data_IF_540448045015
#
_entry.id   IF_540448045015
#
_cell.length_a   1.000
_cell.length_b   1.000
_cell.length_c   1.000
_cell.angle_alpha   90.00
_cell.angle_beta   90.00
_cell.angle_gamma   90.00
#
_symmetry.space_group_name_H-M   'P 1'
#
loop_
_entity.id
_entity.type
_entity.pdbx_description
1 polymer ?
#
# COMPACT_ATOMS: atom_id res chain seq x y z
N UNK A 1 -8.71 44.69 -10.79
CA UNK A 1 -7.98 44.23 -10.20
C UNK A 1 -8.63 43.14 -9.37
N UNK A 2 -9.76 42.89 -9.74
CA UNK A 2 -10.30 41.94 -8.52
C UNK A 2 -11.41 40.73 -9.02
N UNK A 3 -10.98 40.12 -10.35
CA UNK A 3 -11.70 39.01 -10.30
C UNK A 3 -11.08 37.76 -10.53
N UNK A 4 -10.07 37.32 -10.55
CA UNK A 4 -9.29 35.98 -10.42
C UNK A 4 -9.51 35.80 -9.05
N UNK A 5 -9.25 36.58 -8.22
CA UNK A 5 -8.91 35.61 -6.91
C UNK A 5 -10.56 35.11 -5.99
N UNK A 6 -11.41 35.49 -7.15
CA UNK A 6 -12.61 34.77 -6.79
C UNK A 6 -13.30 33.22 -6.85
N UNK A 7 -12.76 32.39 -7.95
CA UNK A 7 -13.04 31.72 -8.74
C UNK A 7 -12.39 30.30 -8.24
N UNK A 8 -11.06 30.40 -7.92
CA UNK A 8 -10.55 29.27 -7.77
C UNK A 8 -9.72 29.06 -6.84
N UNK A 9 -10.04 29.32 -5.14
CA UNK A 9 -9.41 29.19 -4.14
C UNK A 9 -8.54 27.63 -3.91
N UNK A 10 -8.30 27.17 -4.67
CA UNK A 10 -7.98 25.51 -4.85
C UNK A 10 -6.16 25.40 -4.38
N UNK A 11 -6.35 24.90 -3.19
CA UNK A 11 -4.91 24.81 -1.95
C UNK A 11 -4.54 23.56 -2.94
N UNK A 12 -3.47 24.13 -3.21
CA UNK A 12 -2.61 23.76 -3.93
C UNK A 12 -2.74 22.24 -3.90
N UNK A 13 -1.99 21.24 -5.22
CA UNK A 13 -2.19 19.65 -4.92
C UNK A 13 -1.32 19.61 -3.74
N UNK A 14 -0.38 20.23 -3.15
CA UNK A 14 0.47 19.60 -1.59
C UNK A 14 -0.15 20.21 -0.80
N UNK A 15 -1.97 20.93 -0.84
CA UNK A 15 -2.22 21.43 0.38
C UNK A 15 -2.97 20.49 0.23
N UNK A 16 -3.94 19.87 -0.18
CA UNK A 16 -5.08 19.02 -0.41
C UNK A 16 -4.69 17.33 0.71
N UNK A 17 -3.65 17.03 0.22
CA UNK A 17 -2.76 15.94 1.48
C UNK A 17 -2.01 16.55 2.61
N UNK A 18 -1.56 17.67 2.51
CA UNK A 18 -0.50 18.35 3.66
C UNK A 18 -0.53 17.75 4.89
N UNK A 19 0.42 17.36 5.63
CA UNK A 19 0.55 16.65 6.74
C UNK A 19 0.10 15.19 6.60
N UNK A 20 -0.23 14.46 5.86
CA UNK A 20 -0.61 13.21 6.03
C UNK A 20 0.94 12.17 5.53
N UNK A 21 1.52 11.95 6.67
CA UNK A 21 2.72 11.15 6.33
C UNK A 21 2.16 9.51 5.42
N UNK A 22 2.01 9.76 4.27
CA UNK A 22 2.17 8.58 3.45
C UNK A 22 3.34 7.60 3.29
N UNK A 23 4.51 8.15 3.69
CA UNK A 23 5.67 7.13 3.79
C UNK A 23 5.54 6.31 5.02
N UNK A 24 4.94 6.67 6.04
CA UNK A 24 5.01 5.98 7.39
C UNK A 24 3.63 4.64 7.01
N UNK A 25 2.95 4.90 6.00
CA UNK A 25 2.00 3.66 5.65
C UNK A 25 2.89 2.40 4.84
N UNK A 26 3.34 2.53 4.39
CA UNK A 26 4.00 1.70 3.12
C UNK A 26 5.30 1.65 2.90
N UNK A 27 6.36 2.34 3.58
CA UNK A 27 7.45 1.87 3.57
C UNK A 27 8.59 2.40 4.65
N UNK A 28 8.56 3.09 5.43
CA UNK A 28 9.17 3.97 6.71
C UNK A 28 9.03 2.74 7.91
N UNK A 29 8.18 1.67 7.62
CA UNK A 29 8.17 0.65 9.03
C UNK A 29 8.32 -0.36 8.43
N UNK A 30 9.33 -0.99 9.37
CA UNK A 30 10.75 -1.97 9.40
C UNK A 30 9.40 -3.82 8.98
N UNK A 31 9.54 -3.73 7.78
CA UNK A 31 8.45 -4.97 7.43
C UNK A 31 9.39 -6.51 8.37
N UNK A 32 10.53 -6.56 8.48
CA UNK A 32 10.62 -7.76 9.14
C UNK A 32 9.89 -7.78 10.63
N UNK A 33 10.13 -6.61 11.04
CA UNK A 33 9.13 -6.89 12.52
C UNK A 33 7.83 -7.33 12.71
N UNK A 34 7.51 -6.10 11.37
CA UNK A 34 5.80 -6.13 10.80
C UNK A 34 5.58 -7.75 10.72
N UNK A 35 5.97 -8.41 10.08
CA UNK A 35 5.69 -9.67 9.38
C UNK A 35 7.20 -10.70 9.75
N UNK A 36 7.20 -11.15 10.65
CA UNK A 36 8.55 -12.07 11.19
C UNK A 36 8.41 -13.44 11.06
N UNK A 37 6.71 -14.34 10.99
CA UNK A 37 6.31 -14.93 10.52
C UNK A 37 6.75 -15.48 8.83
N UNK A 38 6.48 -14.47 8.28
CA UNK A 38 6.77 -14.60 6.79
C UNK A 38 8.15 -14.39 5.48
N UNK A 39 9.04 -13.37 7.16
CA UNK A 39 10.34 -13.18 6.71
C UNK A 39 11.29 -13.43 7.71
N UNK A 40 11.92 -14.67 7.34
CA UNK A 40 13.15 -15.14 8.24
C UNK A 40 14.19 -14.96 7.74
N UNK A 41 15.17 -14.02 8.73
CA UNK A 41 16.94 -13.65 8.67
C UNK A 41 17.35 -14.48 7.33
N UNK A 42 17.26 -15.90 7.70
CA UNK A 42 17.98 -16.71 6.68
C UNK A 42 17.75 -17.55 5.62
N UNK A 43 16.62 -16.63 5.06
CA UNK A 43 16.23 -17.06 3.27
C UNK A 43 16.15 -15.26 2.55
N UNK A 44 17.02 -16.27 1.54
CA UNK A 44 17.52 -15.73 0.63
C UNK A 44 16.35 -14.69 -0.16
N UNK A 45 15.06 -15.59 -0.01
CA UNK A 45 13.83 -14.75 -0.67
C UNK A 45 13.25 -14.10 -0.25
N UNK A 46 13.83 -13.40 0.63
CA UNK A 46 13.12 -12.50 1.81
C UNK A 46 13.01 -10.76 1.07
N UNK A 47 14.03 -10.87 -0.35
CA UNK A 47 13.90 -9.74 -1.35
C UNK A 47 13.03 -9.41 -1.76
N UNK A 48 12.21 -10.71 -2.61
CA UNK A 48 11.26 -10.68 -3.28
C UNK A 48 9.75 -10.60 -2.68
N UNK A 49 9.95 -11.06 -1.02
CA UNK A 49 8.70 -11.37 0.23
C UNK A 49 8.47 -9.72 -0.45
N UNK A 50 9.48 -9.17 0.64
CA UNK A 50 9.63 -8.04 1.37
C UNK A 50 9.08 -6.79 -0.26
N UNK A 51 9.57 -6.82 -1.72
CA UNK A 51 8.98 -6.10 -2.45
C UNK A 51 7.74 -6.27 -2.71
N UNK A 52 6.59 -7.56 -2.93
CA UNK A 52 5.24 -7.83 -2.51
C UNK A 52 4.71 -7.07 -1.29
N UNK A 53 5.51 -7.38 -0.25
CA UNK A 53 4.74 -6.89 0.81
C UNK A 53 4.73 -5.60 0.54
N UNK A 54 5.75 -4.52 0.34
CA UNK A 54 5.52 -3.02 -0.55
C UNK A 54 4.87 -2.59 -1.16
N UNK A 55 4.66 -3.81 -2.35
CA UNK A 55 3.48 -3.41 -3.07
C UNK A 55 2.39 -3.22 -2.78
N UNK A 56 2.05 -4.60 -2.13
CA UNK A 56 0.48 -4.40 -1.56
C UNK A 56 0.56 -3.43 0.14
N UNK A 57 1.56 -3.07 0.48
CA UNK A 57 0.80 -1.66 1.81
C UNK A 57 0.97 -0.33 0.91
N UNK A 58 1.42 0.01 -0.56
CA UNK A 58 1.09 0.87 -1.00
C UNK A 58 -0.15 0.86 -1.71
N UNK A 59 -0.90 -0.51 -1.93
CA UNK A 59 -1.82 -0.55 -2.28
C UNK A 59 -3.19 -0.72 -1.42
N UNK A 60 -2.52 -1.23 0.12
CA UNK A 60 -3.39 -1.35 1.12
C UNK A 60 -3.88 0.36 1.39
N UNK A 61 -2.70 1.46 1.74
CA UNK A 61 -2.88 2.70 1.35
C UNK A 61 -3.67 3.85 0.52
N UNK A 62 -3.52 3.10 -0.63
CA UNK A 62 -4.49 3.96 -1.47
C UNK A 62 -6.20 3.18 -1.26
N UNK A 63 -6.60 1.82 -0.62
CA UNK A 63 -7.81 1.46 -0.70
C UNK A 63 -8.17 1.81 0.06
N UNK A 64 -7.31 2.15 1.68
CA UNK A 64 -7.97 2.79 2.93
C UNK A 64 -8.36 4.45 2.58
N UNK A 65 -7.56 5.13 1.60
CA UNK A 65 -8.12 5.99 1.73
C UNK A 65 -9.34 6.41 0.22
N UNK A 66 -9.42 5.56 -0.06
CA UNK A 66 -10.85 5.55 -1.18
C UNK A 66 -11.97 4.70 -0.54
N UNK A 67 -11.68 4.17 0.63
CA UNK A 67 -12.75 3.72 1.42
C UNK A 67 -13.22 4.82 2.51
N UNK A 68 -12.31 5.49 3.11
CA UNK A 68 -12.27 6.07 4.48
C UNK A 68 -12.83 7.72 4.24
N UNK A 69 -12.35 8.26 3.32
CA UNK A 69 -12.43 9.22 3.08
C UNK A 69 -13.94 9.66 2.21
N UNK A 70 -14.75 10.55 2.56
CA UNK A 70 -15.91 11.09 2.02
C UNK A 70 -15.36 12.58 1.06
N UNK A 71 -14.40 12.73 0.54
CA UNK A 71 -13.67 13.74 -0.12
C UNK A 71 -13.14 13.03 -1.34
N UNK A 72 -13.55 13.15 -2.32
CA UNK A 72 -13.03 11.97 -3.86
C UNK A 72 -11.39 12.65 -4.01
N UNK A 73 -11.63 13.66 -3.93
CA UNK A 73 -10.50 15.15 -4.33
C UNK A 73 -8.75 14.30 -3.63
N UNK A 74 -8.92 14.08 -2.44
CA UNK A 74 -8.15 13.51 -1.25
C UNK A 74 -8.03 12.24 -1.72
N UNK A 75 -8.60 11.47 -1.97
CA UNK A 75 -8.46 9.61 -2.19
C UNK A 75 -7.68 9.82 -3.69
N UNK A 76 -7.84 10.88 -4.77
CA UNK A 76 -7.30 10.95 -6.27
C UNK A 76 -5.86 11.29 -6.05
N UNK A 77 -6.06 12.06 -4.82
CA UNK A 77 -4.53 12.89 -5.05
C UNK A 77 -3.51 11.80 -3.99
N UNK A 78 -3.58 11.15 -2.94
CA UNK A 78 -3.16 10.20 -2.16
C UNK A 78 -2.98 8.81 -3.27
N UNK A 79 -3.48 8.81 -4.25
CA UNK A 79 -3.58 8.07 -5.18
C UNK A 79 -2.26 8.48 -6.48
N UNK A 80 -1.95 9.51 -6.59
CA UNK A 80 -1.00 10.46 -7.07
C UNK A 80 0.35 10.44 -6.44
N UNK A 81 -0.07 10.91 -5.60
CA UNK A 81 1.31 11.05 -4.29
C UNK A 81 2.10 9.57 -4.27
N UNK A 82 1.27 8.87 -3.69
CA UNK A 82 1.86 7.50 -3.41
C UNK A 82 2.56 6.72 -4.50
N UNK A 83 2.18 6.94 -5.52
CA UNK A 83 2.63 6.19 -7.20
C UNK A 83 4.10 7.16 -6.90
N UNK A 84 4.11 8.40 -6.30
CA UNK A 84 5.27 8.93 -6.88
C UNK A 84 6.43 8.61 -5.97
N UNK A 85 5.64 8.76 -4.77
CA UNK A 85 6.87 8.65 -3.51
C UNK A 85 7.34 7.14 -3.71
N UNK A 86 6.36 6.19 -4.11
CA UNK A 86 6.79 5.00 -4.39
C UNK A 86 7.76 4.44 -5.36
N UNK A 87 7.45 5.07 -6.48
CA UNK A 87 8.39 4.94 -7.25
C UNK A 87 9.73 5.46 -7.10
N UNK A 88 10.15 6.69 -6.03
CA UNK A 88 10.99 7.65 -5.80
C UNK A 88 11.87 7.03 -4.64
N UNK A 89 11.11 7.86 -3.85
CA UNK A 89 11.98 7.90 -2.32
C UNK A 89 11.55 5.99 -1.70
N UNK A 90 10.39 5.93 -1.45
CA UNK A 90 9.98 4.19 -1.42
C UNK A 90 11.15 3.46 -2.02
N UNK A 91 11.48 3.05 -3.20
CA UNK A 91 12.42 2.57 -3.99
C UNK A 91 13.58 2.67 -3.84
N UNK A 92 14.44 3.54 -3.38
CA UNK A 92 15.95 4.08 -3.28
C UNK A 92 15.68 3.57 -1.22
N UNK A 93 14.84 3.88 -0.67
CA UNK A 93 15.38 3.16 1.05
C UNK A 93 14.68 1.52 0.84
N UNK A 94 13.94 0.84 0.08
CA UNK A 94 13.60 -0.53 -0.22
C UNK A 94 15.12 -1.06 -0.47
N UNK A 95 15.80 -0.29 -1.61
CA UNK A 95 17.49 -0.51 -2.08
C UNK A 95 18.29 -0.91 -1.01
N UNK A 96 18.39 0.29 -0.04
CA UNK A 96 19.34 0.62 0.75
C UNK A 96 19.33 -0.08 1.90
N UNK A 97 17.79 -0.42 2.57
CA UNK A 97 17.75 -1.06 3.58
C UNK A 97 17.32 -2.61 3.78
N UNK A 98 17.28 -3.05 2.64
CA UNK A 98 16.70 -4.66 2.24
C UNK A 98 17.54 -4.91 0.79
N UNK A 99 18.18 -4.00 0.66
CA UNK A 99 18.59 -5.04 -0.77
C UNK A 99 17.59 -5.14 -2.06
N UNK A 100 16.56 -4.18 -1.93
CA UNK A 100 15.62 -4.86 -3.08
C UNK A 100 15.52 -3.87 -3.91
N UNK A 101 15.97 -4.27 -4.94
CA UNK A 101 15.64 -3.92 -6.38
C UNK A 101 15.07 -4.78 -7.50
N UNK A 102 13.58 -4.25 -7.71
CA UNK A 102 12.42 -4.58 -8.79
C UNK A 102 13.24 -5.28 -9.94
N UNK A 103 13.51 -3.93 -10.57
CA UNK A 103 13.89 -4.24 -12.20
C UNK A 103 14.80 -5.72 -12.18
N UNK A 104 15.19 -6.29 -10.88
CA UNK A 104 16.54 -7.40 -10.80
C UNK A 104 15.69 -8.80 -10.42
N UNK A 105 14.24 -8.59 -9.52
CA UNK A 105 13.83 -9.67 -8.48
C UNK A 105 12.21 -9.83 -9.94
N UNK A 106 11.76 -8.80 -10.88
CA UNK A 106 10.49 -9.34 -11.59
C UNK A 106 10.67 -9.46 -13.20
N UNK A 107 12.19 -9.05 -13.91
CA UNK A 107 12.30 -8.35 -14.74
C UNK A 107 11.55 -7.81 -15.81
N UNK A 108 10.71 -6.86 -14.83
CA UNK A 108 9.90 -6.18 -15.55
C UNK A 108 9.68 -4.48 -14.67
N UNK A 109 9.52 -3.98 -15.34
CA UNK A 109 9.83 -2.21 -14.70
C UNK A 109 8.72 -2.22 -14.08
N UNK A 110 8.98 -1.65 -12.77
CA UNK A 110 8.41 -0.68 -11.45
C UNK A 110 6.81 -0.82 -11.79
N UNK A 111 6.60 0.26 -12.62
CA UNK A 111 5.31 0.68 -12.92
C UNK A 111 4.10 -0.33 -13.12
N UNK A 112 4.43 -1.37 -14.34
CA UNK A 112 3.76 -1.93 -14.82
C UNK A 112 3.70 -3.46 -14.00
N UNK A 113 4.57 -3.62 -12.81
CA UNK A 113 4.68 -4.07 -12.10
C UNK A 113 3.43 -3.55 -10.96
N UNK A 114 3.85 -2.86 -10.65
CA UNK A 114 3.03 -1.84 -9.57
C UNK A 114 1.54 -1.98 -10.24
N UNK A 115 0.61 -1.64 -11.36
CA UNK A 115 -0.15 -1.29 -11.93
C UNK A 115 -0.79 -3.52 -11.65
N UNK A 116 0.01 -3.78 -12.55
CA UNK A 116 -0.19 -5.62 -12.27
C UNK A 116 -0.87 -6.25 -10.98
N UNK A 117 -0.29 -5.32 -10.08
CA UNK A 117 -0.06 -6.18 -8.37
C UNK A 117 -1.63 -5.68 -8.18
N UNK A 118 -1.60 -4.55 -8.11
CA UNK A 118 -2.86 -3.24 -7.85
C UNK A 118 -4.05 -4.18 -8.70
N UNK A 119 -4.10 -4.29 -9.78
CA UNK A 119 -4.92 -4.66 -10.26
C UNK A 119 -5.78 -6.35 -10.07
N UNK A 120 -4.74 -7.07 -9.86
CA UNK A 120 -4.73 -8.29 -9.23
C UNK A 120 -5.24 -8.18 -7.45
N UNK A 121 -4.96 -7.43 -6.97
CA UNK A 121 -5.55 -7.20 -5.46
C UNK A 121 -7.12 -6.81 -5.27
N UNK A 122 -7.37 -6.10 -6.06
CA UNK A 122 -8.57 -5.00 -6.51
C UNK A 122 -9.57 -6.31 -7.01
N UNK A 123 -8.84 -7.23 -7.77
CA UNK A 123 -9.64 -8.36 -8.59
C UNK A 123 -10.26 -9.50 -7.49
N UNK A 124 -9.38 -9.42 -6.50
CA UNK A 124 -9.42 -10.31 -5.43
C UNK A 124 -10.31 -9.77 -4.50
N UNK A 125 -10.51 -8.30 -4.31
CA UNK A 125 -11.00 -8.34 -3.33
C UNK A 125 -12.79 -7.70 -3.80
N UNK A 126 -12.68 -7.75 -5.22
CA UNK A 126 -14.10 -7.70 -6.05
C UNK A 126 -14.66 -8.99 -5.62
N UNK A 127 -13.87 -10.22 -6.23
CA UNK A 127 -14.46 -11.11 -6.16
C UNK A 127 -14.63 -12.07 -4.45
N UNK A 128 -14.72 -11.46 -3.70
CA UNK A 128 -14.42 -12.24 -2.31
C UNK A 128 -14.87 -11.02 -1.16
N UNK A 129 -15.40 -9.97 -1.70
CA UNK A 129 -16.47 -9.13 -0.76
C UNK A 129 -17.65 -9.10 -1.07
N UNK A 130 -17.87 -9.51 0.65
CA UNK A 130 -19.81 -9.65 1.28
C UNK A 130 -20.26 -8.91 2.27
N UNK A 131 -21.86 -8.80 1.96
CA UNK A 131 -22.31 -7.98 3.28
C UNK A 131 -21.54 -8.60 4.46
N UNK A 132 -21.07 -10.00 4.85
CA UNK A 132 -20.17 -9.95 6.01
C UNK A 132 -18.55 -10.49 6.40
N UNK A 133 -18.04 -9.63 5.18
CA UNK A 133 -16.86 -9.37 4.62
C UNK A 133 -16.37 -8.45 3.56
N UNK A 134 -16.76 -7.31 4.71
CA UNK A 134 -16.44 -6.08 3.30
C UNK A 134 -15.16 -5.89 2.59
N UNK A 135 -14.15 -6.54 3.27
CA UNK A 135 -12.36 -6.09 3.28
C UNK A 135 -11.71 -7.19 2.31
N UNK A 136 -12.59 -8.56 3.14
CA UNK A 136 -12.03 -9.84 2.29
C UNK A 136 -10.31 -10.25 2.91
N UNK A 137 -10.34 -9.94 3.58
CA UNK A 137 -8.51 -9.71 4.41
C UNK A 137 -8.18 -11.16 3.85
N UNK A 138 -8.24 -12.27 4.59
CA UNK A 138 -7.38 -13.39 4.67
C UNK A 138 -7.73 -13.72 2.98
N UNK A 139 -8.70 -13.75 2.17
CA UNK A 139 -8.54 -14.15 0.77
C UNK A 139 -7.54 -13.16 -0.12
N UNK A 140 -6.92 -11.84 0.36
CA UNK A 140 -5.99 -10.63 0.27
C UNK A 140 -4.91 -11.50 0.52
N UNK A 141 -4.50 -11.63 2.11
CA UNK A 141 -3.93 -12.29 2.27
C UNK A 141 -3.21 -13.65 1.72
N UNK A 142 -3.66 -14.32 1.37
CA UNK A 142 -4.07 -15.83 0.49
C UNK A 142 -3.06 -15.28 -0.74
N UNK A 143 -3.84 -14.15 -1.45
CA UNK A 143 -3.12 -13.65 -2.61
C UNK A 143 -1.39 -12.98 -2.32
N UNK A 144 -1.14 -12.31 -1.30
CA UNK A 144 0.33 -11.88 -1.38
C UNK A 144 1.09 -13.46 -1.06
N UNK A 145 0.41 -14.30 0.09
CA UNK A 145 1.63 -15.54 -0.43
C UNK A 145 1.46 -16.07 -1.42
N UNK A 146 0.78 -15.95 -2.00
CA UNK A 146 1.21 -16.80 -3.23
C UNK A 146 2.07 -16.20 -4.35
N UNK A 147 1.86 -15.04 -4.20
CA UNK A 147 3.00 -13.77 -4.96
C UNK A 147 4.72 -13.94 -4.33
N UNK A 148 4.69 -14.70 -2.86
CA UNK A 148 5.60 -14.85 -2.01
C UNK A 148 5.80 -15.90 -2.16
N UNK A 149 5.54 -16.88 -2.93
CA UNK A 149 5.19 -18.40 -3.28
C UNK A 149 5.39 -19.09 -1.98
N UNK A 150 5.12 -18.66 -0.60
CA UNK A 150 4.49 -19.29 0.66
C UNK A 150 3.02 -19.65 0.81
N UNK A 151 2.55 -20.53 0.02
CA UNK A 151 1.06 -20.67 0.12
C UNK A 151 0.96 -22.20 0.92
N UNK A 152 0.00 -21.71 1.51
CA UNK A 152 -0.62 -22.69 2.88
C UNK A 152 0.02 -22.64 3.84
N UNK A 153 1.30 -21.45 4.63
CA UNK A 153 1.20 -21.01 5.93
C UNK A 153 0.44 -20.44 6.10
N UNK A 154 -0.34 -21.19 7.70
CA UNK A 154 -1.20 -19.93 8.06
C UNK A 154 -0.98 -19.23 8.40
N UNK A 155 0.19 -19.36 9.63
CA UNK A 155 0.97 -18.25 10.60
C UNK A 155 1.20 -17.03 9.81
N UNK A 156 1.80 -17.21 8.32
CA UNK A 156 2.16 -16.37 7.15
C UNK A 156 1.05 -15.34 7.22
N UNK A 157 -0.27 -16.35 6.95
CA UNK A 157 -1.24 -15.82 6.82
C UNK A 157 -2.33 -14.85 7.45
N UNK A 158 -2.50 -14.92 8.50
CA UNK A 158 -2.60 -14.31 9.94
C UNK A 158 -1.84 -12.85 10.15
N UNK A 159 -0.43 -13.18 9.93
CA UNK A 159 0.44 -11.96 10.18
C UNK A 159 0.39 -11.09 9.38
N UNK A 160 0.06 -11.44 7.74
CA UNK A 160 -0.53 -10.50 6.53
C UNK A 160 -1.55 -10.23 6.73
N UNK A 161 -2.55 -10.62 6.65
CA UNK A 161 -4.11 -10.06 7.21
C UNK A 161 -4.22 -9.32 8.87
N UNK A 162 -3.62 -9.87 9.11
CA UNK A 162 -3.54 -8.66 10.93
C UNK A 162 -2.96 -7.43 10.42
N UNK A 163 -1.91 -7.28 9.99
CA UNK A 163 -1.13 -6.02 9.17
C UNK A 163 -1.71 -5.51 8.26
N UNK A 164 -2.36 -6.02 7.55
CA UNK A 164 -3.75 -5.44 6.75
C UNK A 164 -4.90 -4.50 7.37
N UNK A 165 -5.21 -5.35 8.61
CA UNK A 165 -6.34 -4.47 9.37
C UNK A 165 -5.60 -3.50 10.17
N UNK A 166 -4.34 -3.55 10.91
CA UNK A 166 -3.61 -2.37 11.72
C UNK A 166 -3.76 -1.12 10.37
N UNK A 167 -3.32 -1.72 8.98
CA UNK A 167 -2.78 -0.85 8.25
C UNK A 167 -4.18 0.07 7.98
N UNK A 168 -5.34 -0.60 7.63
CA UNK A 168 -6.41 -0.17 7.38
C UNK A 168 -7.28 0.93 8.63
N UNK A 169 -7.31 0.10 9.74
CA UNK A 169 -7.47 0.92 10.72
C UNK A 169 -6.78 2.17 11.00
N UNK A 170 -5.42 2.29 11.19
CA UNK A 170 -4.53 3.83 10.81
C UNK A 170 -4.77 4.69 10.13
N UNK A 171 -5.19 3.78 8.83
CA UNK A 171 -5.74 4.75 7.54
C UNK A 171 -7.19 5.84 7.94
N UNK A 172 -7.49 4.63 8.29
CA UNK A 172 -9.18 5.06 8.88
C UNK A 172 -9.11 6.41 9.44
N UNK A 173 -8.19 6.29 10.78
CA UNK A 173 -8.58 7.62 11.93
C UNK A 173 -8.12 8.65 11.34
N UNK A 174 -7.04 8.65 10.42
CA UNK A 174 -5.92 9.86 9.84
C UNK A 174 -7.00 10.12 8.65
N UNK A 175 -8.32 9.40 7.72
CA UNK A 175 -8.78 9.78 7.21
C UNK A 175 -10.07 10.59 7.35
N UNK A 176 -10.30 9.78 8.75
CA UNK A 176 -11.63 10.62 9.03
C UNK A 176 -11.36 11.79 10.24
N UNK A 177 -10.12 11.81 10.67
CA UNK A 177 -9.85 12.86 11.19
C UNK A 177 -9.47 14.53 10.65
N UNK A 178 -10.45 14.06 9.12
CA UNK A 178 -10.12 15.58 8.11
C UNK A 178 -11.20 16.08 7.61
N UNK A 179 -12.45 15.49 8.29
CA UNK A 179 -13.63 16.22 8.14
C UNK A 179 -13.99 16.95 8.46
#
# INVERSE_FOLDING_TARGET
MGLLRTFFGVASAADIVKGIDLGGFFYSDNYKESYPSLLNSTDSSNRSRIAELYLFRAWVTNLGFRVFTSRKEVAERVTYELVNLSNTLGRAVLASEYGVEFDKISNVDYMTLLDSRWQHYDSVLLANQTDESPFADFAIAGSVLQLCRCIGDPISQMSVASGYLIQLARIRQVATARR
#
